data_IF_342745508346
#
_entry.id   IF_342745508346
#
_cell.length_a   1.000
_cell.length_b   1.000
_cell.length_c   1.000
_cell.angle_alpha   90.00
_cell.angle_beta   90.00
_cell.angle_gamma   90.00
#
_symmetry.space_group_name_H-M   'P 1'
#
loop_
_entity.id
_entity.type
_entity.pdbx_description
1 polymer ?
#
# COMPACT_ATOMS: atom_id res chain seq x y z
N UNK A 1 -17.77 60.71 -32.65
CA UNK A 1 -16.67 59.82 -32.14
C UNK A 1 -17.07 58.86 -31.08
N UNK A 2 -17.41 57.39 -31.30
CA UNK A 2 -17.48 56.52 -30.08
C UNK A 2 -16.36 56.43 -30.39
N UNK A 3 -15.77 55.88 -29.21
CA UNK A 3 -14.41 55.24 -29.10
C UNK A 3 -15.12 53.97 -28.03
N UNK A 4 -15.09 52.67 -28.64
CA UNK A 4 -14.59 51.31 -28.11
C UNK A 4 -13.85 51.00 -27.41
N UNK A 5 -13.42 50.74 -25.84
CA UNK A 5 -13.07 50.00 -24.89
C UNK A 5 -13.16 49.03 -25.16
N UNK A 6 -12.01 48.34 -25.50
CA UNK A 6 -11.79 46.61 -25.23
C UNK A 6 -10.48 46.16 -24.53
N UNK A 7 -11.21 46.01 -22.76
CA UNK A 7 -9.97 45.69 -21.75
C UNK A 7 -9.67 44.36 -22.40
N UNK A 8 -7.99 44.73 -22.48
CA UNK A 8 -7.72 42.94 -22.59
C UNK A 8 -7.53 42.40 -21.06
N UNK A 9 -7.92 41.32 -20.84
CA UNK A 9 -7.61 40.50 -19.72
C UNK A 9 -6.14 39.51 -19.43
N UNK A 10 -5.37 39.91 -18.52
CA UNK A 10 -4.14 39.57 -18.08
C UNK A 10 -4.07 38.29 -17.83
N UNK A 11 -3.89 36.84 -18.65
CA UNK A 11 -3.84 35.59 -18.52
C UNK A 11 -2.17 35.44 -17.63
N UNK A 12 -2.27 35.63 -16.41
CA UNK A 12 -1.47 35.09 -16.00
C UNK A 12 -0.68 33.32 -16.25
N UNK A 13 0.44 33.17 -16.87
CA UNK A 13 1.35 32.37 -16.84
C UNK A 13 1.79 32.29 -15.77
N UNK A 14 1.24 30.60 -14.90
CA UNK A 14 2.05 29.61 -14.20
C UNK A 14 3.37 29.63 -14.56
N UNK A 15 4.22 30.06 -14.42
CA UNK A 15 5.51 29.34 -14.89
C UNK A 15 5.92 27.73 -13.82
N UNK A 16 5.56 27.38 -15.03
CA UNK A 16 6.00 25.50 -14.96
C UNK A 16 7.21 25.62 -14.75
N UNK A 17 7.72 25.58 -13.39
CA UNK A 17 9.14 25.64 -13.22
C UNK A 17 9.53 23.79 -13.06
N UNK A 18 10.44 23.31 -14.14
CA UNK A 18 10.38 22.25 -14.93
C UNK A 18 11.08 21.35 -13.53
N UNK A 19 10.18 20.83 -12.79
CA UNK A 19 10.90 20.19 -11.38
C UNK A 19 11.94 19.22 -11.86
N UNK A 20 13.16 19.28 -11.94
CA UNK A 20 14.23 17.71 -12.08
C UNK A 20 13.94 16.72 -11.62
N UNK A 21 13.68 15.65 -12.10
CA UNK A 21 12.94 14.11 -11.61
C UNK A 21 14.06 14.21 -10.46
N UNK A 22 14.78 14.69 -9.49
CA UNK A 22 14.51 13.54 -8.22
C UNK A 22 14.56 12.35 -8.66
N UNK A 23 15.62 11.73 -7.90
CA UNK A 23 15.39 10.04 -8.05
C UNK A 23 14.28 9.56 -6.72
N UNK A 24 13.17 8.85 -7.03
CA UNK A 24 12.52 8.39 -6.79
C UNK A 24 12.68 8.12 -5.12
N UNK A 25 12.51 9.13 -4.38
CA UNK A 25 12.43 8.83 -2.61
C UNK A 25 11.41 8.31 -1.49
N UNK A 26 11.76 6.50 -2.74
CA UNK A 26 11.38 5.14 -2.07
C UNK A 26 11.30 5.10 -0.32
N UNK A 27 10.88 5.44 0.69
CA UNK A 27 10.73 4.86 1.79
C UNK A 27 9.79 4.04 2.37
N UNK A 28 9.79 3.54 3.29
CA UNK A 28 8.72 2.78 3.60
C UNK A 28 9.56 1.64 5.26
N UNK A 29 8.64 0.68 5.91
CA UNK A 29 9.13 0.33 6.81
C UNK A 29 7.84 -1.40 7.10
N UNK A 30 8.44 -2.25 7.75
CA UNK A 30 7.80 -3.45 7.91
C UNK A 30 8.12 -3.84 9.73
N UNK A 31 7.12 -4.46 10.03
CA UNK A 31 6.64 -5.13 11.28
C UNK A 31 8.24 -6.52 11.55
N UNK A 32 9.12 -7.01 10.13
CA UNK A 32 9.54 -8.24 10.19
C UNK A 32 9.99 -7.52 8.84
N UNK A 33 11.63 -6.75 9.13
CA UNK A 33 12.19 -6.66 7.28
C UNK A 33 13.04 -7.73 7.42
N UNK A 34 13.25 -9.27 7.62
CA UNK A 34 13.77 -10.28 7.42
C UNK A 34 13.01 -10.74 6.62
N UNK A 35 11.51 -10.52 6.57
CA UNK A 35 10.83 -11.44 5.96
C UNK A 35 10.08 -10.78 4.87
N UNK A 36 10.16 -9.03 4.92
CA UNK A 36 9.48 -8.42 3.85
C UNK A 36 10.12 -6.81 4.34
N UNK A 37 11.37 -6.90 3.25
CA UNK A 37 12.04 -5.75 3.02
C UNK A 37 11.55 -4.53 2.72
N UNK A 38 11.36 -3.09 2.21
CA UNK A 38 11.27 -2.00 1.26
C UNK A 38 11.98 -1.71 1.07
N UNK A 39 11.98 -0.84 -0.25
CA UNK A 39 12.88 -0.09 -0.47
C UNK A 39 12.79 0.27 -2.28
N UNK A 40 14.26 0.96 -2.60
CA UNK A 40 13.66 1.21 -4.43
C UNK A 40 14.02 -0.18 -4.99
N UNK A 41 13.45 -0.30 -5.75
CA UNK A 41 13.04 -1.43 -7.09
C UNK A 41 14.15 -1.05 -7.63
N UNK A 42 14.62 -2.82 -7.89
CA UNK A 42 15.82 -3.24 -8.67
C UNK A 42 16.30 -4.51 -9.24
N UNK A 43 15.16 -5.49 -9.56
CA UNK A 43 14.86 -6.88 -9.74
C UNK A 43 15.02 -6.93 -11.33
N UNK A 44 15.43 -7.56 -11.61
CA UNK A 44 16.01 -7.76 -12.93
C UNK A 44 14.84 -7.85 -13.92
N UNK A 45 13.47 -8.09 -13.69
CA UNK A 45 12.63 -8.64 -14.12
C UNK A 45 11.31 -7.49 -14.06
N UNK A 46 11.70 -6.73 -12.99
CA UNK A 46 10.63 -6.42 -12.23
C UNK A 46 11.03 -4.57 -11.81
N UNK A 47 12.13 -3.97 -12.35
CA UNK A 47 12.68 -2.75 -12.51
C UNK A 47 12.48 -1.61 -12.62
N UNK A 48 11.36 -0.89 -11.77
CA UNK A 48 10.94 0.58 -11.89
C UNK A 48 11.80 1.83 -11.03
N UNK A 49 12.34 1.38 -10.59
CA UNK A 49 13.31 2.36 -9.95
C UNK A 49 12.24 3.17 -8.63
N UNK A 50 10.79 2.88 -8.73
CA UNK A 50 9.93 3.21 -7.43
C UNK A 50 9.84 2.16 -6.62
N UNK A 51 9.03 2.16 -5.86
CA UNK A 51 8.44 1.50 -4.30
C UNK A 51 8.30 -0.15 -5.11
N UNK A 52 9.02 -0.77 -4.16
CA UNK A 52 9.54 -2.15 -3.89
C UNK A 52 9.41 -3.42 -2.85
N UNK A 53 9.39 -4.37 -3.23
CA UNK A 53 9.23 -5.48 -1.96
C UNK A 53 10.60 -6.55 -2.46
N UNK A 54 11.12 -6.93 -1.23
CA UNK A 54 12.39 -8.00 -0.94
C UNK A 54 11.12 -9.03 -0.24
N UNK A 55 11.12 -10.45 -0.53
CA UNK A 55 10.85 -11.23 0.46
C UNK A 55 12.02 -12.09 0.74
N UNK A 56 11.80 -12.41 2.23
CA UNK A 56 12.67 -13.44 2.93
C UNK A 56 14.25 -13.48 2.61
N UNK A 57 14.74 -11.96 2.27
CA UNK A 57 15.92 -11.66 2.30
C UNK A 57 16.56 -11.95 0.94
N UNK A 58 15.81 -12.18 -0.36
CA UNK A 58 15.67 -12.56 -1.45
C UNK A 58 17.28 -12.18 -2.32
N UNK A 59 17.82 -13.03 -2.69
CA UNK A 59 19.06 -12.30 -3.43
C UNK A 59 18.60 -11.74 -4.78
N UNK A 60 17.43 -12.31 -5.18
CA UNK A 60 16.88 -11.48 -6.64
C UNK A 60 16.64 -9.77 -6.34
N UNK A 61 16.83 -8.89 -5.68
CA UNK A 61 16.28 -7.76 -5.35
C UNK A 61 14.70 -7.58 -4.88
N UNK A 62 14.46 -5.92 -4.95
CA UNK A 62 13.51 -5.56 -4.99
C UNK A 62 12.43 -5.43 -6.20
N UNK A 63 11.02 -6.23 -6.14
CA UNK A 63 10.41 -6.03 -7.12
C UNK A 63 9.34 -4.68 -6.84
N UNK A 64 9.65 -4.36 -7.97
CA UNK A 64 8.04 -2.96 -8.27
C UNK A 64 7.70 -3.32 -7.91
N UNK A 65 6.37 -2.80 -6.66
CA UNK A 65 5.03 -3.21 -6.52
C UNK A 65 4.12 -2.71 -7.38
N UNK A 66 3.98 -2.16 -8.61
CA UNK A 66 3.09 -2.02 -9.76
C UNK A 66 3.37 -2.46 -11.14
N UNK A 67 4.47 -2.63 -11.23
CA UNK A 67 4.88 -3.26 -12.34
C UNK A 67 4.99 -4.81 -12.07
N UNK A 68 5.21 -5.55 -11.34
CA UNK A 68 5.08 -6.46 -10.76
C UNK A 68 4.13 -7.23 -10.23
N UNK A 69 3.67 -7.44 -9.14
CA UNK A 69 2.40 -8.28 -8.35
C UNK A 69 0.99 -7.47 -8.75
N UNK A 70 1.01 -6.62 -9.00
CA UNK A 70 -0.06 -5.15 -9.34
C UNK A 70 -0.72 -5.30 -10.73
N UNK A 71 0.35 -5.36 -11.49
CA UNK A 71 0.56 -4.95 -12.96
C UNK A 71 -0.20 -6.55 -13.27
N UNK A 72 0.55 -7.42 -12.60
CA UNK A 72 -0.07 -9.07 -12.94
C UNK A 72 -0.88 -9.83 -12.27
N UNK A 73 -1.54 -9.31 -11.65
CA UNK A 73 -2.65 -9.24 -11.42
C UNK A 73 -4.09 -8.71 -11.69
N UNK A 74 -3.60 -7.26 -12.02
CA UNK A 74 -4.61 -6.78 -12.95
C UNK A 74 -5.24 -7.22 -14.55
N UNK A 75 -3.72 -7.39 -14.89
CA UNK A 75 -4.03 -8.31 -16.06
C UNK A 75 -4.75 -9.63 -15.88
N UNK A 76 -4.23 -10.79 -15.34
CA UNK A 76 -5.31 -11.75 -15.36
C UNK A 76 -6.24 -11.92 -15.40
N UNK A 77 -6.47 -10.87 -13.99
CA UNK A 77 -8.15 -10.62 -13.75
C UNK A 77 -9.14 -9.74 -14.92
N UNK A 78 -8.28 -9.24 -15.41
CA UNK A 78 -9.00 -8.47 -17.19
C UNK A 78 -9.77 -9.33 -17.74
N UNK A 79 -8.36 -10.60 -18.21
CA UNK A 79 -8.33 -11.53 -19.08
C UNK A 79 -9.32 -12.84 -18.38
N UNK A 80 -9.72 -12.74 -17.45
CA UNK A 80 -9.55 -14.05 -16.74
C UNK A 80 -10.88 -14.24 -15.43
N UNK A 81 -10.78 -13.37 -15.06
CA UNK A 81 -12.22 -12.65 -14.40
C UNK A 81 -11.30 -13.11 -12.47
N UNK A 82 -11.94 -12.61 -11.29
CA UNK A 82 -11.69 -12.74 -10.32
C UNK A 82 -11.61 -14.46 -10.01
N UNK A 83 -10.29 -14.72 -8.92
CA UNK A 83 -9.64 -15.86 -8.60
C UNK A 83 -9.05 -17.09 -9.54
N UNK A 84 -8.53 -16.16 -10.78
CA UNK A 84 -7.71 -16.20 -12.26
C UNK A 84 -6.42 -16.92 -11.85
N UNK A 85 -5.84 -17.77 -12.36
CA UNK A 85 -4.78 -17.94 -12.49
C UNK A 85 -3.30 -16.71 -13.34
N UNK A 86 -2.64 -16.32 -12.33
CA UNK A 86 -1.93 -15.40 -13.00
C UNK A 86 -0.75 -16.57 -13.65
N UNK A 87 -0.01 -16.44 -14.96
CA UNK A 87 0.88 -16.80 -15.12
C UNK A 87 2.17 -15.46 -15.21
N UNK A 88 3.66 -16.52 -15.36
CA UNK A 88 4.26 -15.22 -16.02
C UNK A 88 4.02 -13.78 -17.29
N UNK A 89 3.68 -14.26 -18.34
CA UNK A 89 3.31 -13.74 -19.12
C UNK A 89 2.47 -12.81 -18.37
N UNK A 90 1.36 -13.01 -17.54
CA UNK A 90 0.45 -11.77 -17.30
C UNK A 90 1.12 -11.21 -16.78
N UNK A 91 2.50 -11.45 -15.65
CA UNK A 91 3.31 -10.61 -15.29
C UNK A 91 4.46 -9.94 -15.82
N UNK A 92 4.30 -9.67 -17.13
CA UNK A 92 5.37 -9.41 -18.36
C UNK A 92 6.85 -10.31 -18.07
N UNK A 93 7.10 -11.33 -17.87
CA UNK A 93 7.81 -12.08 -17.77
C UNK A 93 7.61 -13.38 -19.10
N UNK A 94 8.78 -13.61 -20.01
CA UNK A 94 8.84 -14.28 -20.46
C UNK A 94 8.14 -15.77 -20.98
N UNK A 95 7.79 -16.30 -20.27
CA UNK A 95 7.46 -17.55 -20.15
C UNK A 95 5.99 -17.64 -19.47
N UNK A 96 5.18 -18.77 -20.22
CA UNK A 96 3.50 -18.83 -19.46
C UNK A 96 3.65 -19.99 -18.08
N UNK A 97 4.36 -19.90 -17.23
CA UNK A 97 3.66 -21.01 -16.10
C UNK A 97 2.87 -20.13 -15.50
N UNK A 98 2.26 -20.94 -14.76
CA UNK A 98 1.34 -20.01 -13.57
C UNK A 98 2.01 -20.03 -12.09
N UNK A 99 1.68 -19.29 -11.76
CA UNK A 99 2.61 -18.21 -10.89
C UNK A 99 1.49 -18.28 -9.35
N UNK A 100 0.67 -17.51 -9.62
CA UNK A 100 -0.38 -17.19 -8.18
C UNK A 100 -2.09 -17.43 -8.56
N UNK A 101 -3.11 -17.51 -7.95
CA UNK A 101 -4.10 -16.96 -7.70
C UNK A 101 -4.30 -15.76 -7.32
N UNK A 102 -5.40 -14.93 -8.34
CA UNK A 102 -5.66 -13.67 -7.91
C UNK A 102 -6.38 -12.74 -7.84
N UNK A 103 -6.92 -11.79 -6.97
CA UNK A 103 -8.06 -11.06 -6.88
C UNK A 103 -8.07 -9.71 -6.31
N UNK A 104 -9.13 -9.05 -7.00
CA UNK A 104 -8.97 -7.12 -6.69
C UNK A 104 -10.23 -6.96 -6.03
N UNK A 105 -10.20 -6.17 -5.19
CA UNK A 105 -11.84 -5.38 -4.50
C UNK A 105 -11.36 -3.95 -4.25
N UNK A 106 -11.81 -2.93 -4.97
CA UNK A 106 -12.18 -1.31 -4.56
C UNK A 106 -12.75 -1.53 -3.21
N UNK A 107 -12.13 -0.31 -2.49
CA UNK A 107 -12.43 0.15 -0.89
C UNK A 107 -12.26 1.76 -1.26
N UNK A 108 -13.29 2.18 -0.54
CA UNK A 108 -13.49 3.63 -0.54
C UNK A 108 -13.58 3.65 1.42
N UNK A 109 -13.83 5.21 1.65
CA UNK A 109 -13.24 6.21 3.05
C UNK A 109 -13.57 7.20 3.03
N UNK A 110 -15.02 8.01 3.00
CA UNK A 110 -14.98 8.80 3.22
C UNK A 110 -14.89 9.30 1.39
N UNK A 111 -14.65 10.35 1.08
CA UNK A 111 -13.62 10.61 -0.05
C UNK A 111 -12.69 10.05 -0.71
N UNK A 112 -12.01 9.20 -0.02
CA UNK A 112 -10.83 8.36 -0.41
C UNK A 112 -11.26 7.54 -1.58
N UNK A 113 -10.50 6.48 -1.92
CA UNK A 113 -10.03 5.53 -2.72
C UNK A 113 -9.24 4.65 -2.74
N UNK A 114 -9.38 3.64 -3.18
CA UNK A 114 -8.10 2.72 -2.64
C UNK A 114 -8.51 1.25 -3.05
N UNK A 115 -7.50 0.59 -4.06
CA UNK A 115 -7.29 -0.63 -4.36
C UNK A 115 -6.64 -1.56 -4.19
N UNK A 116 -7.54 -2.65 -3.46
CA UNK A 116 -6.62 -3.84 -2.89
C UNK A 116 -6.55 -5.04 -3.89
N UNK A 117 -5.44 -5.33 -3.48
CA UNK A 117 -5.05 -6.71 -4.42
C UNK A 117 -4.51 -7.65 -3.28
N UNK A 118 -5.28 -8.69 -4.29
CA UNK A 118 -4.55 -10.12 -2.77
C UNK A 118 -4.14 -11.15 -4.01
N UNK A 119 -3.25 -11.50 -3.92
CA UNK A 119 -2.28 -12.54 -4.53
C UNK A 119 -2.14 -13.71 -3.60
N UNK A 120 -1.86 -15.21 -4.26
CA UNK A 120 -1.75 -16.26 -3.53
C UNK A 120 -0.84 -17.37 -4.42
N UNK A 121 0.27 -17.42 -4.03
CA UNK A 121 1.36 -18.30 -4.98
C UNK A 121 1.37 -19.56 -5.00
N UNK A 122 0.84 -20.19 -6.18
CA UNK A 122 0.86 -21.56 -6.41
C UNK A 122 1.97 -22.27 -6.81
N UNK A 123 2.67 -21.41 -6.96
CA UNK A 123 3.74 -22.43 -7.84
C UNK A 123 5.31 -22.12 -7.34
N UNK A 124 6.21 -22.48 -6.54
CA UNK A 124 7.46 -21.98 -6.12
C UNK A 124 8.32 -22.18 -7.72
N UNK A 125 9.12 -21.05 -8.01
CA UNK A 125 10.05 -21.08 -9.04
C UNK A 125 11.28 -20.59 -8.43
N UNK A 126 12.67 -21.37 -8.78
CA UNK A 126 13.90 -21.47 -8.43
C UNK A 126 14.04 -19.98 -8.03
N UNK A 127 13.75 -19.27 -9.39
CA UNK A 127 14.19 -18.33 -10.40
C UNK A 127 14.02 -17.24 -10.11
N UNK A 128 12.20 -17.38 -9.59
CA UNK A 128 11.78 -15.81 -9.69
C UNK A 128 11.32 -15.91 -7.75
N UNK A 129 10.81 -14.22 -7.63
CA UNK A 129 10.60 -14.39 -5.96
C UNK A 129 9.67 -14.77 -6.21
N UNK A 130 9.40 -15.26 -4.23
CA UNK A 130 8.69 -15.77 -3.50
C UNK A 130 7.25 -14.95 -3.34
N UNK A 131 6.67 -14.75 -4.05
CA UNK A 131 5.95 -13.89 -3.10
C UNK A 131 4.77 -14.53 -2.03
N UNK A 132 5.12 -15.75 -1.94
CA UNK A 132 3.59 -15.82 -0.81
C UNK A 132 2.23 -15.98 -1.68
N UNK A 133 1.97 -15.64 0.24
CA UNK A 133 0.15 -14.64 0.05
C UNK A 133 0.66 -13.66 0.45
N UNK A 134 -0.13 -12.54 -0.51
CA UNK A 134 0.55 -11.27 -0.53
C UNK A 134 -0.92 -10.54 -0.48
N UNK A 135 -1.29 -9.36 -0.19
CA UNK A 135 -2.34 -8.42 -0.30
C UNK A 135 -1.52 -7.00 -0.35
N UNK A 136 -1.80 -6.04 -1.27
CA UNK A 136 -1.88 -4.70 -1.38
C UNK A 136 -2.86 -3.94 -1.29
N UNK A 137 -2.99 -3.22 -0.64
CA UNK A 137 -3.70 -1.63 -0.06
C UNK A 137 -2.79 -0.75 -1.37
N UNK A 138 -3.20 -0.32 -2.10
CA UNK A 138 -3.15 0.88 -2.77
C UNK A 138 -4.18 2.43 -2.85
N UNK A 139 -3.11 3.51 -2.23
CA UNK A 139 -4.13 4.68 -2.45
C UNK A 139 -4.18 5.09 -3.95
N UNK A 140 -5.82 5.47 -4.04
CA UNK A 140 -5.89 6.32 -5.46
C UNK A 140 -5.97 7.76 -5.34
N UNK A 141 -6.26 8.14 -6.55
CA UNK A 141 -7.04 9.58 -6.59
C UNK A 141 -8.39 9.69 -6.00
N UNK A 142 -8.73 10.65 -6.26
CA UNK A 142 -10.25 11.23 -5.66
C UNK A 142 -11.25 10.53 -7.10
N UNK A 143 -11.01 10.02 -8.24
CA UNK A 143 -11.59 9.43 -9.70
C UNK A 143 -11.61 7.94 -9.05
N UNK A 144 -10.71 7.26 -8.26
CA UNK A 144 -10.45 6.34 -7.91
C UNK A 144 -9.39 5.33 -8.96
N UNK A 145 -8.73 6.76 -9.57
CA UNK A 145 -7.51 5.89 -10.22
C UNK A 145 -6.42 5.90 -9.23
N UNK A 146 -5.62 4.58 -9.44
CA UNK A 146 -4.65 4.82 -8.60
C UNK A 146 -3.31 5.52 -8.77
N UNK A 147 -2.45 5.87 -7.40
CA UNK A 147 -1.69 7.22 -7.76
C UNK A 147 -0.18 6.76 -8.80
N UNK A 148 -0.13 8.15 -9.74
CA UNK A 148 0.52 7.69 -10.72
C UNK A 148 2.27 6.92 -10.41
N UNK A 149 3.35 6.36 -11.59
CA UNK A 149 4.33 6.05 -11.44
C UNK A 149 5.17 6.86 -10.41
N UNK A 150 6.04 6.61 -9.60
CA UNK A 150 6.40 7.75 -8.97
C UNK A 150 5.95 8.88 -7.57
N UNK A 151 4.86 8.48 -7.71
CA UNK A 151 3.78 8.97 -6.57
C UNK A 151 3.13 7.86 -5.37
N UNK A 152 3.20 6.43 -5.99
CA UNK A 152 2.16 5.45 -5.44
C UNK A 152 2.82 5.16 -4.13
N UNK A 153 1.71 5.02 -3.32
CA UNK A 153 1.34 4.39 -1.76
C UNK A 153 0.93 3.47 -1.71
N UNK A 154 1.87 2.42 -0.97
CA UNK A 154 1.30 0.88 -0.70
C UNK A 154 1.66 0.26 0.81
N UNK A 155 0.58 -0.22 1.11
CA UNK A 155 0.58 -0.79 2.44
C UNK A 155 -0.02 -2.27 2.54
N UNK A 156 0.34 -3.26 3.63
CA UNK A 156 -0.42 -4.29 3.15
C UNK A 156 0.00 -5.35 4.29
N UNK A 157 -0.10 -7.00 3.81
CA UNK A 157 0.03 -7.89 4.40
C UNK A 157 0.84 -8.99 3.56
N UNK A 158 1.42 -9.87 4.48
CA UNK A 158 2.31 -10.75 3.81
C UNK A 158 2.50 -12.39 4.71
N UNK A 159 2.53 -13.05 3.50
CA UNK A 159 2.72 -14.62 4.54
C UNK A 159 3.65 -15.56 3.59
N UNK A 160 4.45 -16.69 4.25
CA UNK A 160 4.92 -17.29 3.49
C UNK A 160 3.96 -18.17 2.43
N UNK A 161 4.20 -18.69 1.74
CA UNK A 161 3.37 -19.78 0.91
C UNK A 161 3.50 -20.69 1.81
N UNK A 162 1.98 -21.53 1.83
CA UNK A 162 1.38 -22.72 2.88
C UNK A 162 2.55 -23.54 2.08
N UNK A 163 2.93 -24.25 2.61
CA UNK A 163 3.63 -25.73 2.57
C UNK A 163 2.87 -27.05 2.08
N UNK A 164 4.05 -27.37 1.17
CA UNK A 164 3.14 -28.65 0.69
C UNK A 164 2.68 -28.17 -0.86
N UNK A 165 1.96 -28.84 -1.49
CA UNK A 165 1.09 -29.15 -2.55
C UNK A 165 -0.27 -27.73 -2.27
N UNK A 166 -0.10 -27.04 -3.06
CA UNK A 166 -1.71 -25.93 -2.51
C UNK A 166 -2.87 -25.86 -3.38
N UNK A 167 -3.76 -26.53 -2.50
CA UNK A 167 -5.13 -26.80 -3.29
C UNK A 167 -5.11 -25.90 -4.66
N UNK A 168 -5.62 -26.07 -5.64
CA UNK A 168 -6.04 -25.62 -6.96
C UNK A 168 -6.95 -24.73 -6.59
N UNK A 169 -7.76 -24.44 -5.90
CA UNK A 169 -9.14 -23.08 -5.99
C UNK A 169 -8.79 -23.01 -4.41
N UNK A 170 -8.47 -21.81 -3.70
CA UNK A 170 -8.45 -21.31 -2.68
C UNK A 170 -8.20 -20.37 -2.40
N UNK A 171 -9.09 -19.67 -1.16
CA UNK A 171 -8.66 -17.90 -0.51
C UNK A 171 -7.47 -18.23 0.82
N UNK A 172 -7.23 -19.34 1.21
CA UNK A 172 -5.62 -19.62 2.03
C UNK A 172 -4.70 -18.77 1.35
N UNK A 173 -4.37 -17.23 1.44
CA UNK A 173 -3.64 -16.55 1.46
C UNK A 173 -2.36 -16.79 2.39
N UNK A 174 -2.70 -17.77 3.43
CA UNK A 174 -1.82 -18.36 4.64
C UNK A 174 -1.61 -16.88 6.00
N UNK A 175 -2.52 -16.18 5.95
CA UNK A 175 -2.64 -15.39 6.96
C UNK A 175 -2.62 -15.87 8.21
N UNK A 176 -3.01 -16.67 8.44
CA UNK A 176 -3.08 -17.46 10.04
C UNK A 176 -1.12 -17.54 10.23
N UNK A 177 -0.58 -17.60 9.39
CA UNK A 177 1.41 -17.71 9.72
C UNK A 177 1.35 -17.23 10.89
N UNK A 178 2.12 -17.55 11.86
CA UNK A 178 3.11 -16.43 12.78
C UNK A 178 4.05 -15.63 12.14
N UNK A 179 4.66 -15.84 10.78
CA UNK A 179 5.42 -15.36 10.31
C UNK A 179 4.90 -14.31 9.07
N UNK A 180 3.54 -14.16 9.36
CA UNK A 180 2.57 -12.83 8.79
C UNK A 180 3.24 -10.95 9.10
N UNK A 181 3.50 -10.31 7.80
CA UNK A 181 4.22 -9.32 8.21
C UNK A 181 3.52 -8.63 7.61
N UNK A 182 3.05 -7.23 8.45
CA UNK A 182 2.45 -6.34 7.87
C UNK A 182 3.72 -5.26 7.36
N UNK A 183 3.22 -4.23 6.13
CA UNK A 183 4.35 -3.53 5.92
C UNK A 183 3.91 -2.58 5.35
N UNK A 184 4.65 -1.21 4.41
CA UNK A 184 4.00 0.04 4.26
C UNK A 184 5.18 0.37 3.31
N UNK A 185 5.25 1.25 2.19
CA UNK A 185 5.97 1.76 0.87
C UNK A 185 5.41 2.51 0.29
N UNK A 186 5.73 3.25 -0.05
CA UNK A 186 5.68 4.50 -0.92
C UNK A 186 6.81 5.61 -1.79
N UNK A 187 6.64 6.25 -3.13
CA UNK A 187 7.30 7.12 -3.78
C UNK A 187 7.28 8.33 -3.15
N UNK A 188 7.94 8.91 -3.33
CA UNK A 188 8.26 10.42 -2.91
C UNK A 188 7.78 10.98 -1.46
N UNK A 189 8.70 9.93 -0.98
CA UNK A 189 8.52 10.19 0.60
C UNK A 189 9.29 11.28 1.07
N UNK A 190 8.14 12.00 2.11
CA UNK A 190 8.48 13.45 2.52
C UNK A 190 9.75 13.50 3.15
N UNK A 191 10.18 14.39 3.32
CA UNK A 191 11.70 14.63 3.78
C UNK A 191 12.02 15.73 4.38
N UNK A 192 11.01 16.88 4.37
CA UNK A 192 10.86 17.83 5.58
C UNK A 192 8.83 18.35 5.41
N UNK A 193 8.54 18.34 6.80
CA UNK A 193 7.27 17.92 7.02
C UNK A 193 6.57 19.26 6.69
N UNK A 194 5.71 19.44 5.68
CA UNK A 194 4.83 21.10 5.44
C UNK A 194 4.43 21.11 6.92
N UNK A 195 3.51 22.57 6.91
CA UNK A 195 2.56 22.75 7.79
C UNK A 195 1.37 22.04 7.95
N UNK A 196 1.09 21.63 8.85
CA UNK A 196 -0.01 20.44 9.04
C UNK A 196 -0.94 21.57 9.81
N UNK A 197 -2.12 21.85 9.63
CA UNK A 197 -3.45 22.83 10.14
C UNK A 197 -4.77 21.58 10.36
N UNK A 198 -4.25 20.35 11.04
CA UNK A 198 -5.63 20.02 11.47
C UNK A 198 -6.22 19.37 10.09
N UNK A 199 -5.42 18.56 9.31
CA UNK A 199 -5.39 18.00 8.45
C UNK A 199 -5.74 16.60 8.29
N UNK A 200 -7.09 16.42 7.76
CA UNK A 200 -7.64 14.98 7.98
C UNK A 200 -7.14 13.93 6.87
N UNK A 201 -7.08 12.53 6.94
CA UNK A 201 -6.24 11.56 6.35
C UNK A 201 -7.83 10.78 6.59
N UNK A 202 -8.39 10.37 5.21
CA UNK A 202 -9.69 8.56 5.41
C UNK A 202 -8.68 7.83 5.19
N UNK A 203 -8.72 6.90 5.66
CA UNK A 203 -7.48 5.84 6.20
C UNK A 203 -8.65 4.47 5.93
N UNK A 204 -7.84 3.55 5.56
CA UNK A 204 -8.15 2.03 5.68
C UNK A 204 -7.26 0.89 6.05
N UNK A 205 -7.23 0.16 6.72
CA UNK A 205 -6.20 -1.15 7.34
C UNK A 205 -6.94 -2.19 6.89
N UNK A 206 -5.79 -3.19 6.36
CA UNK A 206 -5.94 -4.50 6.24
C UNK A 206 -5.06 -5.11 7.40
N UNK A 207 -5.80 -6.57 7.58
CA UNK A 207 -5.72 -7.31 8.84
C UNK A 207 -5.82 -8.32 8.20
N UNK A 208 -5.57 -10.09 8.15
CA UNK A 208 -6.24 -11.29 8.25
C UNK A 208 -6.99 -10.94 7.31
N UNK A 209 -6.30 -10.91 5.74
CA UNK A 209 -7.37 -11.43 4.56
C UNK A 209 -7.16 -13.29 4.06
N UNK A 210 -8.26 -13.94 3.82
CA UNK A 210 -8.40 -14.75 3.65
C UNK A 210 -9.42 -15.69 4.14
N UNK A 211 -8.82 -16.91 4.30
CA UNK A 211 -8.98 -18.35 4.85
C UNK A 211 -7.81 -18.67 6.07
N UNK A 212 -8.54 -19.76 6.61
CA UNK A 212 -7.51 -20.46 7.47
C UNK A 212 -7.41 -21.43 6.88
N UNK A 213 -6.41 -22.91 7.17
CA UNK A 213 -6.00 -23.97 7.02
C UNK A 213 -7.58 -24.91 6.71
N UNK A 214 -8.35 -24.85 7.46
CA UNK A 214 -9.82 -25.19 7.44
C UNK A 214 -10.36 -24.78 6.72
N UNK A 215 -10.85 -23.46 6.14
CA UNK A 215 -11.65 -23.06 5.29
C UNK A 215 -12.04 -21.98 5.92
N UNK A 216 -12.33 -21.50 7.43
CA UNK A 216 -12.63 -20.34 7.87
C UNK A 216 -12.53 -19.20 7.62
N UNK A 217 -13.51 -18.65 7.74
CA UNK A 217 -12.99 -16.90 7.22
C UNK A 217 -12.20 -16.11 8.26
N UNK A 218 -10.95 -15.34 7.81
CA UNK A 218 -10.13 -15.05 9.18
C UNK A 218 -11.19 -13.38 9.16
N UNK A 219 -10.65 -12.62 9.55
CA UNK A 219 -11.27 -11.75 10.33
C UNK A 219 -10.78 -10.48 9.51
N UNK A 220 -10.24 -10.53 8.56
CA UNK A 220 -9.71 -9.62 7.24
C UNK A 220 -11.00 -10.10 6.33
N UNK A 221 -11.83 -11.05 6.18
CA UNK A 221 -12.47 -11.19 5.07
C UNK A 221 -12.05 -12.06 4.19
N UNK A 222 -12.23 -12.29 3.22
CA UNK A 222 -12.21 -12.53 1.65
C UNK A 222 -11.50 -11.73 0.77
N UNK A 223 -10.84 -12.27 0.09
CA UNK A 223 -10.08 -11.50 -1.41
C UNK A 223 -10.64 -10.39 -1.42
N UNK A 224 -11.96 -11.37 -2.43
CA UNK A 224 -13.10 -10.25 -3.02
C UNK A 224 -13.90 -9.51 -2.62
N UNK A 225 -13.96 -9.49 -1.27
CA UNK A 225 -15.05 -8.75 0.29
C UNK A 225 -13.89 -8.74 1.67
N UNK A 226 -12.87 -8.12 1.13
CA UNK A 226 -12.00 -7.43 2.39
C UNK A 226 -13.00 -6.74 3.37
N UNK A 227 -12.73 -7.65 4.89
CA UNK A 227 -13.49 -6.64 6.26
C UNK A 227 -12.26 -5.67 6.74
N UNK A 228 -12.09 -4.43 6.16
CA UNK A 228 -11.23 -3.80 6.70
C UNK A 228 -11.03 -2.92 7.93
N UNK A 229 -10.62 -2.29 8.02
CA UNK A 229 -10.55 -1.10 9.34
C UNK A 229 -10.43 0.21 8.16
N UNK A 230 -11.68 1.03 9.02
CA UNK A 230 -11.64 2.27 8.58
C UNK A 230 -11.98 3.72 9.63
N UNK A 231 -11.31 4.71 8.91
CA UNK A 231 -11.34 6.07 9.83
C UNK A 231 -10.82 6.88 9.29
N UNK A 232 -10.23 8.16 10.75
CA UNK A 232 -9.95 9.03 9.90
C UNK A 232 -9.17 9.25 10.77
N UNK A 233 -7.72 9.91 10.39
CA UNK A 233 -6.49 10.43 11.19
C UNK A 233 -6.17 11.97 10.91
N UNK A 234 -6.34 12.65 11.64
CA UNK A 234 -5.74 14.12 12.11
C UNK A 234 -4.34 14.36 12.41
N UNK A 235 -3.70 15.19 11.23
CA UNK A 235 -2.66 15.54 11.25
C UNK A 235 -2.23 17.43 11.88
N UNK A 236 -1.48 17.18 12.55
CA UNK A 236 -0.90 18.58 13.54
C UNK A 236 0.18 18.51 13.13
N UNK A 237 1.23 19.56 12.37
CA UNK A 237 2.68 19.92 12.58
C UNK A 237 2.77 21.24 12.56
N UNK A 238 3.66 22.09 13.18
CA UNK A 238 4.39 23.22 12.82
C UNK A 238 5.95 22.49 13.06
N UNK A 239 6.69 23.43 12.33
CA UNK A 239 7.80 22.98 13.02
C UNK A 239 8.79 23.77 14.29
N UNK A 240 9.00 23.16 15.24
CA UNK A 240 9.49 23.57 16.40
C UNK A 240 8.16 23.69 17.81
N UNK A 241 7.22 22.99 17.49
CA UNK A 241 5.77 22.73 17.94
C UNK A 241 6.33 21.40 18.97
N UNK A 242 6.30 21.60 19.88
CA UNK A 242 6.07 20.29 21.09
C UNK A 242 4.65 19.49 20.66
N UNK A 243 3.31 19.94 20.05
CA UNK A 243 2.14 19.21 19.94
C UNK A 243 1.82 18.87 18.80
N UNK A 244 3.27 18.31 17.90
CA UNK A 244 2.92 17.54 16.64
C UNK A 244 2.87 16.04 16.42
N UNK A 245 1.34 15.58 16.17
CA UNK A 245 0.53 14.70 16.43
C UNK A 245 -0.36 14.25 15.35
N UNK A 246 -0.26 12.95 15.14
CA UNK A 246 -1.21 12.58 14.03
C UNK A 246 -2.07 11.67 15.22
N UNK A 247 -3.77 11.93 15.03
CA UNK A 247 -4.30 11.38 16.20
C UNK A 247 -5.72 10.32 15.39
N UNK A 248 -6.37 10.02 15.79
CA UNK A 248 -7.31 9.08 15.74
C UNK A 248 -7.47 7.66 15.55
N UNK A 249 -8.72 7.29 15.28
CA UNK A 249 -8.88 6.01 15.20
C UNK A 249 -9.54 5.11 13.93
N UNK A 250 -9.46 3.77 14.00
CA UNK A 250 -10.01 2.85 12.83
C UNK A 250 -10.33 1.76 13.24
N UNK A 251 -12.19 1.36 13.19
CA UNK A 251 -13.00 0.76 13.44
C UNK A 251 -13.02 -0.24 12.55
N UNK A 252 -13.20 -1.83 12.75
CA UNK A 252 -14.09 -2.87 11.72
C UNK A 252 -14.75 -3.83 12.44
N UNK A 253 -16.05 -3.95 11.67
CA UNK A 253 -16.69 -4.40 12.27
C UNK A 253 -15.92 -6.00 12.52
N UNK A 254 -16.37 -6.72 14.28
CA UNK A 254 -16.04 -7.82 14.63
C UNK A 254 -14.38 -7.49 15.38
N UNK A 255 -14.36 -6.33 15.14
CA UNK A 255 -12.91 -6.04 16.13
C UNK A 255 -12.70 -4.99 16.93
N UNK A 256 -11.63 -5.04 17.44
CA UNK A 256 -12.01 -4.25 18.43
C UNK A 256 -11.16 -2.45 18.09
N UNK A 257 -11.53 -1.53 18.16
CA UNK A 257 -10.96 -0.06 17.71
C UNK A 257 -9.58 -0.20 18.04
N UNK A 258 -8.80 0.64 16.85
CA UNK A 258 -7.09 1.10 17.35
C UNK A 258 -8.00 2.26 17.32
N UNK A 259 -6.86 2.78 18.37
CA UNK A 259 -6.73 4.56 18.39
C UNK A 259 -5.33 4.78 18.24
N UNK A 260 -5.03 5.02 16.96
CA UNK A 260 -3.89 6.13 16.61
C UNK A 260 -3.29 7.13 17.42
N UNK A 261 -2.37 7.30 18.01
CA UNK A 261 -1.64 8.74 18.41
C UNK A 261 -0.16 8.65 18.61
N UNK A 262 0.13 9.14 17.85
CA UNK A 262 1.61 9.60 17.14
C UNK A 262 2.18 10.61 16.91
N UNK A 263 3.79 10.78 17.52
CA UNK A 263 4.39 12.62 17.32
C UNK A 263 4.87 12.28 15.66
N UNK A 264 4.38 13.28 14.93
CA UNK A 264 4.89 13.81 13.68
C UNK A 264 6.71 14.21 13.45
N UNK A 265 7.09 13.90 13.01
CA UNK A 265 8.25 14.33 13.27
C UNK A 265 8.96 15.60 11.32
N UNK A 266 9.97 15.88 11.77
CA UNK A 266 10.57 16.93 10.71
C UNK A 266 10.48 16.31 9.18
N UNK A 267 11.02 15.08 9.39
CA UNK A 267 11.69 14.46 8.43
C UNK A 267 10.03 13.58 7.47
N UNK A 268 8.96 13.77 7.78
CA UNK A 268 7.40 13.05 7.16
C UNK A 268 7.59 11.51 8.10
N UNK A 269 8.20 10.98 9.41
CA UNK A 269 7.45 10.04 10.05
C UNK A 269 6.59 10.22 11.02
N UNK A 270 6.00 9.43 11.48
CA UNK A 270 4.91 9.42 12.53
C UNK A 270 5.59 8.20 13.56
N UNK A 271 5.59 8.43 14.66
CA UNK A 271 5.37 7.41 15.03
C UNK A 271 4.56 7.23 16.96
N UNK A 272 4.23 6.40 17.61
CA UNK A 272 3.80 6.34 18.97
C UNK A 272 2.29 4.94 19.08
N UNK A 273 2.02 4.78 20.27
CA UNK A 273 1.04 3.96 20.71
C UNK A 273 0.98 2.73 20.13
N UNK A 274 1.99 2.39 19.51
CA UNK A 274 2.33 1.10 18.69
C UNK A 274 1.96 0.98 17.21
N UNK A 275 1.90 2.46 16.31
CA UNK A 275 2.09 2.95 15.42
C UNK A 275 2.73 3.36 15.04
N UNK A 276 3.42 3.08 13.61
CA UNK A 276 4.82 3.69 12.86
C UNK A 276 4.22 4.26 11.12
N UNK A 277 4.70 5.05 10.83
CA UNK A 277 4.99 5.64 9.58
C UNK A 277 5.28 6.59 8.85
N UNK A 278 4.39 7.39 7.55
CA UNK A 278 5.28 8.14 7.42
C UNK A 278 4.69 8.88 6.31
N UNK A 279 4.15 10.26 5.85
CA UNK A 279 4.01 10.97 4.80
C UNK A 279 4.28 11.03 3.83
N UNK A 280 3.76 10.76 2.34
CA UNK A 280 4.52 10.94 1.14
C UNK A 280 3.35 12.24 0.50
N UNK A 281 4.22 12.62 -0.88
CA UNK A 281 3.34 13.17 -1.93
C UNK A 281 3.08 14.67 -1.25
N UNK A 282 3.85 15.30 -1.23
CA UNK A 282 4.22 16.65 0.38
C UNK A 282 2.59 16.19 0.97
N UNK A 283 2.91 15.09 1.75
CA UNK A 283 1.66 15.38 2.69
C UNK A 283 0.31 14.96 2.08
N UNK A 284 -0.06 14.36 0.84
CA UNK A 284 -0.95 14.77 0.42
C UNK A 284 -1.71 12.97 1.29
N UNK A 285 -1.22 11.52 1.04
CA UNK A 285 -0.86 10.83 1.58
C UNK A 285 -0.12 10.06 3.01
N UNK A 286 -0.22 9.32 3.21
CA UNK A 286 0.12 8.59 4.58
C UNK A 286 0.07 7.04 4.47
N UNK A 287 1.00 6.50 5.12
CA UNK A 287 1.03 4.85 5.27
C UNK A 287 1.74 4.59 6.59
N UNK A 288 1.44 3.38 7.25
CA UNK A 288 2.31 2.94 8.21
C UNK A 288 1.38 1.67 8.49
N UNK A 289 2.28 0.96 9.66
CA UNK A 289 1.75 -0.16 10.32
C UNK A 289 1.11 0.08 11.91
N UNK A 290 0.44 -0.86 12.23
CA UNK A 290 0.09 -0.88 13.64
C UNK A 290 0.59 -2.14 14.05
N UNK A 291 1.29 -2.20 15.20
CA UNK A 291 1.90 -3.61 16.19
C UNK A 291 1.33 -3.43 17.55
N UNK A 292 0.72 -2.63 17.80
CA UNK A 292 0.17 -2.60 19.38
C UNK A 292 -0.47 -3.36 19.99
N UNK A 293 -0.99 -4.67 19.03
CA UNK A 293 -1.95 -5.65 19.33
C UNK A 293 -1.32 -6.83 19.58
N UNK A 294 0.39 -6.58 20.09
CA UNK A 294 1.15 -7.87 20.14
C UNK A 294 1.24 -9.08 19.08
N UNK A 295 0.65 -9.99 19.12
CA UNK A 295 1.36 -10.72 18.09
C UNK A 295 1.33 -10.67 16.38
N UNK A 296 1.63 -10.98 15.80
CA UNK A 296 1.66 -11.22 14.41
C UNK A 296 0.39 -10.94 13.80
N UNK A 297 -1.04 -12.13 14.28
CA UNK A 297 -2.30 -12.06 14.45
C UNK A 297 -2.74 -10.52 14.48
N UNK A 298 -2.38 -9.39 15.07
CA UNK A 298 -2.69 -8.50 15.67
C UNK A 298 -2.14 -7.31 14.68
N UNK A 299 -1.39 -7.33 13.90
CA UNK A 299 -0.90 -6.47 13.32
C UNK A 299 -2.03 -5.88 12.06
N UNK A 300 -1.56 -4.31 11.45
CA UNK A 300 -2.10 -3.87 10.79
C UNK A 300 -1.62 -2.95 9.89
N UNK A 301 -1.40 -3.21 8.81
CA UNK A 301 -0.84 -1.97 7.72
C UNK A 301 -2.30 -1.12 7.47
N UNK A 302 -1.98 0.18 6.86
CA UNK A 302 -2.31 1.04 7.10
C UNK A 302 -2.17 2.17 5.61
N UNK A 303 -3.06 2.89 5.22
CA UNK A 303 -2.92 3.78 4.26
C UNK A 303 -3.98 4.94 3.94
N UNK A 304 -3.62 5.74 3.62
CA UNK A 304 -4.74 6.89 3.91
C UNK A 304 -4.44 8.11 2.71
N UNK A 305 -5.06 8.82 2.44
CA UNK A 305 -5.08 10.25 1.37
C UNK A 305 -5.80 11.26 2.28
N UNK A 306 -5.59 12.60 2.13
CA UNK A 306 -5.50 13.53 2.66
C UNK A 306 -7.71 13.74 2.27
N UNK A 307 -8.27 14.38 3.37
CA UNK A 307 -9.47 14.38 2.79
C UNK A 307 -9.65 15.74 2.41
N UNK A 308 -10.27 16.28 1.20
CA UNK A 308 -10.07 17.61 0.50
C UNK A 308 -11.75 18.10 1.02
#
# INVERSE_FOLDING_TARGET
>A
MKKSMITLSVMALLGSSAAMAASPNVQGDSSNTSKVAVGQSNHAYFNGENSGLKFNNSPLGFIDVRKGPVNGSNTAIASKGQGAVMTGTDAGLPFAVDIAQVWNAPATEGASKFMINSIRQITQLPIAPQFGGLVIGQVADASGTPLAIGSGVYFGEWAPRAAGTPPTNSTNLNMASSDRTVWYVGDNAVTATPNLASVNYNVIGINQTGTDASGNVLAGGLPTSPNLYRGTLTANYNNGSVTNALTGSLTRTGSATINISATIDSTGQFSGNGAKGRFYNNANALAGIYTGGGTAASHVAFGGSRSN
#
